data_IF_007477438100
#
_entry.id   IF_007477438100
#
_cell.length_a   1.000
_cell.length_b   1.000
_cell.length_c   1.000
_cell.angle_alpha   90.00
_cell.angle_beta   90.00
_cell.angle_gamma   90.00
#
_symmetry.space_group_name_H-M   'P 1'
#
loop_
_entity.id
_entity.type
_entity.pdbx_description
1 polymer ?
#
# COMPACT_ATOMS: atom_id res chain seq x y z
N UNK A 1 11.48 10.99 20.33
CA UNK A 1 10.78 10.68 19.26
C UNK A 1 11.21 9.61 18.19
N UNK A 2 10.33 8.95 17.94
CA UNK A 2 11.21 8.19 16.46
C UNK A 2 10.86 8.45 15.42
N UNK A 3 11.92 8.05 14.62
CA UNK A 3 11.82 8.83 13.14
C UNK A 3 11.02 9.07 12.06
N UNK A 4 10.30 8.45 12.25
CA UNK A 4 8.05 8.20 11.95
C UNK A 4 7.37 9.56 12.60
N UNK A 5 7.76 9.49 13.84
CA UNK A 5 7.21 10.96 14.41
C UNK A 5 7.77 12.27 13.88
N UNK A 6 9.24 12.05 13.94
CA UNK A 6 9.57 13.49 13.05
C UNK A 6 9.26 13.48 11.73
N UNK A 7 8.97 12.42 10.68
CA UNK A 7 8.65 13.24 9.17
C UNK A 7 6.98 13.19 9.54
N UNK A 8 6.82 12.97 10.26
CA UNK A 8 5.27 13.53 10.28
C UNK A 8 4.96 14.87 11.26
N UNK A 9 5.65 15.43 12.40
CA UNK A 9 5.51 16.83 11.80
C UNK A 9 6.14 17.39 11.13
N UNK A 10 7.04 17.02 10.62
CA UNK A 10 8.14 17.81 9.47
C UNK A 10 7.24 18.00 8.47
N UNK A 11 6.61 17.27 7.69
CA UNK A 11 5.52 17.05 6.74
C UNK A 11 4.50 16.72 6.96
N UNK A 12 3.13 17.31 7.91
CA UNK A 12 1.94 17.05 8.02
C UNK A 12 1.00 16.94 6.71
N UNK A 13 1.29 17.61 5.87
CA UNK A 13 0.26 17.78 4.71
C UNK A 13 0.41 16.37 3.93
N UNK A 14 1.31 15.70 3.91
CA UNK A 14 1.62 14.28 3.12
C UNK A 14 1.09 13.47 3.94
N UNK A 15 1.39 13.46 5.35
CA UNK A 15 0.64 12.58 5.82
C UNK A 15 -0.88 12.73 6.07
N UNK A 16 -1.67 13.98 5.98
CA UNK A 16 -3.04 13.89 6.37
C UNK A 16 -3.69 13.28 4.40
N UNK A 17 -3.30 12.84 3.70
CA UNK A 17 -3.19 12.34 2.61
C UNK A 17 -3.49 10.81 2.74
N UNK A 18 -3.49 9.86 4.32
CA UNK A 18 -3.11 8.96 4.37
C UNK A 18 -4.32 8.69 5.91
N UNK A 19 -5.35 7.55 5.51
CA UNK A 19 -6.13 7.44 6.82
C UNK A 19 -5.84 6.75 7.78
N UNK A 20 -4.63 5.92 7.42
CA UNK A 20 -3.96 4.71 8.59
C UNK A 20 -1.97 4.45 8.00
N UNK A 21 -2.25 3.96 8.50
CA UNK A 21 -0.27 3.32 8.30
C UNK A 21 0.02 2.25 8.84
N UNK A 22 0.42 1.50 8.14
CA UNK A 22 0.37 -0.27 8.01
C UNK A 22 1.76 -0.40 8.40
N UNK A 23 2.91 -0.11 9.56
CA UNK A 23 4.18 0.16 9.23
C UNK A 23 4.71 -1.44 9.88
N UNK A 24 5.66 -1.61 9.07
CA UNK A 24 6.96 -3.10 9.13
C UNK A 24 7.22 -3.38 10.41
N UNK A 25 7.57 -1.88 11.07
CA UNK A 25 8.65 -2.46 12.23
C UNK A 25 7.70 -2.20 13.31
N UNK A 26 6.53 -1.74 13.03
CA UNK A 26 5.55 -2.05 14.25
C UNK A 26 4.80 -3.15 14.56
N UNK A 27 4.51 -3.53 13.18
CA UNK A 27 4.16 -5.09 12.73
C UNK A 27 4.67 -6.26 13.15
N UNK A 28 6.26 -6.04 12.82
CA UNK A 28 7.16 -6.93 13.37
C UNK A 28 6.80 -8.13 12.28
N UNK A 29 6.41 -7.25 11.08
CA UNK A 29 6.47 -8.00 9.24
C UNK A 29 7.08 -7.63 7.95
N UNK A 30 7.48 -8.03 7.14
CA UNK A 30 8.27 -7.47 6.18
C UNK A 30 7.35 -7.70 5.11
N UNK A 31 7.11 -7.06 3.75
CA UNK A 31 6.74 -7.10 2.38
C UNK A 31 8.18 -7.93 2.35
N UNK A 32 8.27 -9.05 1.09
CA UNK A 32 7.28 -9.68 0.65
C UNK A 32 6.10 -11.02 1.69
N UNK A 33 6.46 -10.85 2.72
CA UNK A 33 5.51 -12.15 3.72
C UNK A 33 3.76 -11.72 3.78
N UNK A 34 3.30 -13.03 3.00
CA UNK A 34 1.96 -13.17 3.06
C UNK A 34 1.49 -12.34 4.11
N UNK A 35 2.05 -12.72 5.48
CA UNK A 35 1.00 -12.13 6.67
C UNK A 35 0.96 -10.64 6.67
N UNK A 36 1.78 -9.66 6.23
CA UNK A 36 1.29 -8.35 5.86
C UNK A 36 0.09 -7.78 4.86
N UNK A 37 -0.21 -8.41 3.64
CA UNK A 37 -1.08 -8.04 3.14
C UNK A 37 -2.35 -9.28 3.97
N UNK A 38 -2.15 -9.81 4.56
CA UNK A 38 -3.55 -10.80 5.21
C UNK A 38 -3.91 -9.83 6.29
N UNK A 39 -2.86 -9.21 6.88
CA UNK A 39 -3.26 -8.07 8.42
C UNK A 39 -3.67 -6.98 7.53
N UNK A 40 -3.63 -6.65 6.86
CA UNK A 40 -4.30 -5.61 6.11
C UNK A 40 -5.70 -6.09 5.24
N UNK A 41 -5.82 -7.20 4.65
CA UNK A 41 -7.04 -7.28 4.38
C UNK A 41 -7.92 -7.53 5.44
N UNK A 42 -7.27 -8.50 6.70
CA UNK A 42 -8.52 -9.07 7.40
C UNK A 42 -8.29 -7.45 8.47
N UNK A 43 -8.09 -6.33 8.52
CA UNK A 43 -8.13 -4.95 9.61
C UNK A 43 -9.15 -4.30 8.60
N UNK A 44 -9.14 -4.38 7.47
CA UNK A 44 -10.33 -3.62 6.74
C UNK A 44 -11.67 -4.10 6.24
N UNK A 45 -11.48 -5.40 6.34
CA UNK A 45 -12.56 -6.34 6.00
C UNK A 45 -13.69 -6.20 4.36
N UNK A 46 -12.14 -5.97 3.59
CA UNK A 46 -12.23 -5.58 2.36
C UNK A 46 -11.96 -6.97 1.53
N UNK A 47 -12.66 -6.93 0.33
CA UNK A 47 -12.65 -8.09 -0.69
C UNK A 47 -11.21 -7.64 -1.07
N UNK A 48 -10.18 -8.37 -1.29
CA UNK A 48 -8.94 -8.20 -1.67
C UNK A 48 -8.87 -7.95 -3.46
N UNK A 49 -9.97 -8.47 -3.98
CA UNK A 49 -10.10 -7.54 -5.75
C UNK A 49 -10.57 -6.04 -5.49
N UNK A 50 -11.10 -5.29 -4.18
CA UNK A 50 -11.13 -4.18 -3.90
C UNK A 50 -10.23 -3.38 -3.51
N UNK A 51 -8.78 -3.48 -3.49
CA UNK A 51 -7.94 -3.12 -3.01
C UNK A 51 -7.01 -2.81 -3.97
N UNK A 52 -6.58 -1.75 -4.37
CA UNK A 52 -5.54 -1.43 -5.42
C UNK A 52 -4.03 -1.36 -4.64
N UNK A 53 -3.16 -2.03 -5.08
CA UNK A 53 -2.14 -1.69 -4.50
C UNK A 53 -0.77 -1.38 -5.47
N UNK A 54 0.57 -0.74 -4.72
CA UNK A 54 1.58 -0.08 -5.99
C UNK A 54 2.74 -0.40 -5.17
N UNK A 55 3.65 -1.14 -5.59
CA UNK A 55 4.81 -1.06 -5.03
C UNK A 55 5.85 -1.42 -6.24
N UNK A 56 7.33 -0.70 -6.25
CA UNK A 56 7.80 -0.56 -6.87
C UNK A 56 8.88 -2.03 -7.50
N UNK A 57 8.78 -3.03 -6.26
CA UNK A 57 9.58 -4.16 -6.25
C UNK A 57 8.53 -5.56 -6.30
N UNK A 58 9.24 -6.26 -7.36
CA UNK A 58 8.16 -7.10 -8.32
C UNK A 58 7.94 -7.82 -7.15
N UNK A 59 8.69 -8.43 -6.24
CA UNK A 59 8.29 -9.52 -5.22
C UNK A 59 6.95 -9.15 -4.68
N UNK A 60 7.60 -7.51 -3.95
CA UNK A 60 5.93 -7.07 -3.32
C UNK A 60 4.61 -7.15 -3.87
N UNK A 61 5.06 -6.81 -5.19
CA UNK A 61 3.69 -6.96 -6.02
C UNK A 61 3.10 -8.36 -6.28
N UNK A 62 4.18 -9.13 -6.26
CA UNK A 62 3.50 -11.09 -6.79
C UNK A 62 3.64 -11.11 -5.32
N UNK A 63 3.66 -10.85 -3.96
CA UNK A 63 3.16 -11.67 -2.84
C UNK A 63 1.50 -10.75 -2.29
N UNK A 64 1.62 -10.06 -3.04
CA UNK A 64 -0.02 -8.83 -2.70
C UNK A 64 -0.51 -9.67 -3.77
N UNK A 65 -0.61 -9.68 -4.71
CA UNK A 65 -1.14 -10.63 -6.00
C UNK A 65 -1.65 -11.89 -5.57
N UNK A 66 -0.70 -12.93 -4.47
CA UNK A 66 -1.03 -14.12 -4.54
C UNK A 66 -2.39 -14.24 -3.13
N UNK A 67 -2.10 -13.09 -2.57
CA UNK A 67 -3.39 -12.87 -1.92
C UNK A 67 -4.59 -12.31 -2.35
N UNK A 68 -4.70 -12.20 -3.81
CA UNK A 68 -6.01 -11.68 -3.82
C UNK A 68 -6.06 -10.01 -4.17
N UNK A 69 -5.22 -9.65 -4.36
CA UNK A 69 -4.98 -7.81 -4.38
C UNK A 69 -4.75 -7.55 -5.49
N UNK A 70 -5.87 -6.61 -6.04
CA UNK A 70 -5.26 -6.06 -7.35
C UNK A 70 -4.40 -5.39 -7.61
N UNK A 71 -3.05 -5.43 -8.81
CA UNK A 71 -1.94 -4.93 -8.55
C UNK A 71 -1.33 -4.19 -9.54
N UNK A 72 -0.39 -3.07 -9.25
CA UNK A 72 0.18 -2.13 -10.58
C UNK A 72 1.33 -2.22 -10.35
N UNK A 73 2.54 -2.98 -10.73
CA UNK A 73 4.34 -2.55 -10.75
C UNK A 73 4.78 -1.49 -11.15
N UNK A 74 5.02 -0.58 -10.07
CA UNK A 74 5.06 0.96 -9.93
C UNK A 74 6.21 1.07 -10.90
N UNK A 75 5.97 1.96 -12.16
CA UNK A 75 7.37 2.26 -12.70
C UNK A 75 7.74 3.72 -12.98
N UNK A 76 6.29 4.34 -13.08
CA UNK A 76 6.20 5.62 -13.03
C UNK A 76 4.57 6.79 -12.59
N UNK A 77 4.80 8.13 -12.69
CA UNK A 77 3.68 8.30 -12.25
C UNK A 77 2.54 8.52 -13.07
N UNK A 78 3.21 8.82 -14.34
CA UNK A 78 2.15 9.50 -15.33
C UNK A 78 1.27 7.69 -15.78
N UNK A 79 1.72 6.41 -15.69
CA UNK A 79 1.29 4.95 -16.00
C UNK A 79 0.51 4.76 -14.64
N UNK A 80 1.23 5.30 -13.21
CA UNK A 80 0.20 4.45 -12.28
C UNK A 80 -1.08 5.51 -12.07
N UNK A 81 -1.01 6.80 -12.53
CA UNK A 81 -2.41 7.54 -13.12
C UNK A 81 -3.61 7.41 -14.24
N UNK A 82 -2.48 6.78 -14.96
CA UNK A 82 -3.00 5.87 -16.01
C UNK A 82 -4.09 4.67 -15.88
N UNK A 83 -3.20 4.18 -15.19
CA UNK A 83 -3.94 2.54 -14.50
C UNK A 83 -4.64 2.66 -13.55
N UNK A 84 -5.10 3.77 -12.97
CA UNK A 84 -6.43 3.89 -11.66
C UNK A 84 -7.22 4.84 -12.33
N UNK A 85 -7.57 5.50 -13.22
CA UNK A 85 -8.17 6.19 -14.15
C UNK A 85 -9.14 5.24 -14.68
N UNK A 86 -8.07 4.07 -15.30
CA UNK A 86 -8.90 2.90 -16.31
C UNK A 86 -9.61 2.08 -15.08
N UNK A 87 -9.08 1.90 -13.94
CA UNK A 87 -9.81 1.12 -13.24
C UNK A 87 -10.81 1.78 -12.10
N UNK A 88 -11.15 3.21 -12.62
CA UNK A 88 -12.21 3.97 -12.21
C UNK A 88 -12.30 4.36 -10.50
N UNK A 89 -10.85 3.98 -9.81
CA UNK A 89 -10.62 4.49 -8.43
C UNK A 89 -9.75 5.53 -8.49
N UNK A 90 -9.52 6.51 -9.51
CA UNK A 90 -9.03 7.86 -9.62
C UNK A 90 -9.85 8.91 -10.69
N UNK A 91 -10.90 9.96 -9.50
CA UNK A 91 -11.53 10.83 -10.26
C UNK A 91 -11.00 12.17 -10.41
#
# INVERSE_FOLDING_TARGET
>A
MNFFNYLKERYPGFFLLFSKFFLSYKMHLRKSEDEIFKQMIRYYDILPEEICYADDMEENVKAAKNNGINVYLFTSQSELIRYLRNQKVWI
#
